data_IF_597684261503
#
_entry.id   IF_597684261503
#
_cell.length_a   1.000
_cell.length_b   1.000
_cell.length_c   1.000
_cell.angle_alpha   90.00
_cell.angle_beta   90.00
_cell.angle_gamma   90.00
#
_symmetry.space_group_name_H-M   'P 1'
#
loop_
_entity.id
_entity.type
_entity.pdbx_description
1 polymer ?
#
# COMPACT_ATOMS: atom_id res chain seq x y z
N UNK A 1 5.92 48.59 12.36
CA UNK A 1 4.15 48.47 11.89
C UNK A 1 3.81 47.88 13.33
N UNK A 2 3.08 49.21 13.76
CA UNK A 2 1.61 48.82 15.17
C UNK A 2 0.84 48.45 15.09
N UNK A 3 0.28 47.30 15.55
CA UNK A 3 -0.66 46.44 15.30
C UNK A 3 -1.60 47.94 15.63
N UNK A 4 -3.27 47.18 14.41
CA UNK A 4 -4.28 48.29 15.01
C UNK A 4 -4.80 47.51 16.61
N UNK A 5 -5.57 48.49 16.50
CA UNK A 5 -6.27 48.11 18.46
C UNK A 5 -7.75 47.03 18.09
N UNK A 6 -7.64 47.15 16.99
CA UNK A 6 -8.73 46.08 16.82
C UNK A 6 -7.73 44.34 16.74
N UNK A 7 -6.82 44.29 15.89
CA UNK A 7 -5.59 43.43 15.99
C UNK A 7 -5.72 42.70 17.45
N UNK A 8 -5.09 43.57 18.15
CA UNK A 8 -5.02 43.76 19.83
C UNK A 8 -6.34 42.98 20.23
N UNK A 9 -7.22 43.41 20.07
CA UNK A 9 -8.23 42.76 21.14
C UNK A 9 -9.13 41.21 20.35
N UNK A 10 -9.06 40.84 18.83
CA UNK A 10 -9.07 39.86 18.29
C UNK A 10 -7.73 38.72 19.57
N UNK A 11 -6.35 39.41 19.24
CA UNK A 11 -5.53 38.12 19.89
C UNK A 11 -5.86 38.37 21.13
N UNK A 12 -6.26 39.12 22.45
CA UNK A 12 -6.90 39.01 23.08
C UNK A 12 -7.76 37.67 23.78
N UNK A 13 -8.94 38.41 22.66
CA UNK A 13 -10.49 37.49 22.98
C UNK A 13 -9.70 35.49 22.38
N UNK A 14 -8.61 35.85 21.30
CA UNK A 14 -8.17 34.44 21.24
C UNK A 14 -7.29 33.79 22.29
N UNK A 15 -6.85 34.84 22.93
CA UNK A 15 -5.82 33.50 23.77
C UNK A 15 -6.74 33.34 25.40
N UNK A 16 -7.40 34.46 25.79
CA UNK A 16 -8.90 34.10 26.57
C UNK A 16 -9.50 32.62 26.68
N UNK A 17 -9.86 32.49 24.86
CA UNK A 17 -10.81 31.44 24.77
C UNK A 17 -9.71 30.05 24.56
N UNK A 18 -8.40 30.09 23.65
CA UNK A 18 -7.84 29.42 24.19
C UNK A 18 -7.14 28.97 25.77
N UNK A 19 -7.08 29.50 26.83
CA UNK A 19 -6.70 29.26 27.91
C UNK A 19 -7.93 29.10 28.40
N UNK A 20 -9.13 29.39 28.36
CA UNK A 20 -10.74 28.78 28.63
C UNK A 20 -10.33 27.05 28.35
N UNK A 21 -10.35 27.13 27.11
CA UNK A 21 -10.49 25.44 26.32
C UNK A 21 -9.59 24.62 27.00
N UNK A 22 -8.44 25.18 27.67
CA UNK A 22 -7.41 24.32 28.19
C UNK A 22 -7.27 23.91 29.76
N UNK A 23 -8.32 24.88 30.23
CA UNK A 23 -8.50 25.14 31.89
C UNK A 23 -9.89 24.18 31.69
N UNK A 24 -10.77 23.84 30.65
CA UNK A 24 -12.08 22.89 31.17
C UNK A 24 -12.04 21.93 31.24
N UNK A 25 -12.07 21.48 32.47
CA UNK A 25 -11.65 20.29 33.36
C UNK A 25 -12.92 19.22 32.20
N UNK A 26 -12.69 17.79 32.26
CA UNK A 26 -13.54 16.63 32.04
C UNK A 26 -14.75 17.14 32.66
N UNK A 27 -15.25 17.40 34.06
CA UNK A 27 -16.93 17.24 34.39
C UNK A 27 -17.77 18.33 33.75
N UNK A 28 -16.83 20.10 33.57
CA UNK A 28 -17.10 20.85 33.08
C UNK A 28 -17.81 20.40 31.34
N UNK A 29 -16.63 19.53 30.39
CA UNK A 29 -17.62 18.73 29.13
C UNK A 29 -18.46 18.15 29.51
N UNK A 30 -18.71 17.09 30.25
CA UNK A 30 -19.48 16.42 30.66
C UNK A 30 -21.21 17.27 30.49
N UNK A 31 -20.90 17.97 31.67
CA UNK A 31 -21.88 19.18 31.97
C UNK A 31 -22.57 19.69 30.61
N UNK A 32 -21.92 19.77 30.17
CA UNK A 32 -22.25 20.78 28.76
C UNK A 32 -22.69 19.92 27.82
N UNK A 33 -22.33 18.45 27.43
CA UNK A 33 -22.96 17.90 26.53
C UNK A 33 -24.66 17.46 27.61
N UNK A 34 -24.44 17.51 28.74
CA UNK A 34 -25.87 16.91 29.43
C UNK A 34 -27.01 18.19 29.56
N UNK A 35 -26.28 19.55 29.65
CA UNK A 35 -27.04 20.36 29.45
C UNK A 35 -27.93 21.24 27.97
N UNK A 36 -26.98 20.60 27.07
CA UNK A 36 -27.33 20.61 25.44
C UNK A 36 -27.94 19.46 25.02
N UNK A 37 -28.51 18.21 25.89
CA UNK A 37 -29.31 17.25 25.84
C UNK A 37 -28.91 16.22 25.03
N UNK A 38 -27.08 16.79 25.00
CA UNK A 38 -26.44 15.19 24.03
C UNK A 38 -26.28 14.04 24.89
N UNK A 39 -26.17 12.99 24.42
CA UNK A 39 -25.53 11.54 24.83
C UNK A 39 -24.25 11.64 24.39
N UNK A 40 -22.83 11.75 25.37
CA UNK A 40 -21.78 11.83 25.40
C UNK A 40 -21.03 10.43 24.74
N UNK A 41 -22.14 9.15 25.47
CA UNK A 41 -21.90 8.03 24.81
C UNK A 41 -21.96 7.80 23.44
N UNK A 42 -22.75 8.15 23.27
CA UNK A 42 -23.33 8.05 21.86
C UNK A 42 -22.03 8.61 20.65
N UNK A 43 -22.07 10.16 21.24
CA UNK A 43 -21.10 10.96 19.94
C UNK A 43 -20.02 10.80 20.18
N UNK A 44 -19.36 9.72 21.14
CA UNK A 44 -17.95 9.19 21.26
C UNK A 44 -18.04 7.51 20.16
N UNK A 45 -18.83 7.23 20.38
CA UNK A 45 -19.46 6.32 19.46
C UNK A 45 -19.01 6.50 17.80
N UNK A 46 -20.17 7.51 17.42
CA UNK A 46 -20.26 7.96 16.60
C UNK A 46 -19.13 8.25 15.42
N UNK A 47 -18.28 9.41 16.28
CA UNK A 47 -16.76 9.33 15.93
C UNK A 47 -16.12 8.33 15.81
N UNK A 48 -16.15 7.26 16.75
CA UNK A 48 -15.13 6.10 16.24
C UNK A 48 -15.49 5.56 15.70
N UNK A 49 -17.13 5.20 15.24
CA UNK A 49 -17.17 4.46 13.70
C UNK A 49 -16.97 5.08 12.66
N UNK A 50 -17.24 6.62 12.53
CA UNK A 50 -16.40 7.43 11.32
C UNK A 50 -14.60 7.33 11.01
N UNK A 51 -14.52 7.44 12.21
CA UNK A 51 -13.25 7.45 12.27
C UNK A 51 -12.46 5.99 11.56
N UNK A 52 -13.08 5.36 11.88
CA UNK A 52 -12.62 3.72 11.63
C UNK A 52 -13.45 3.30 9.63
N UNK A 53 -14.01 3.97 9.28
CA UNK A 53 -15.14 3.95 8.48
C UNK A 53 -13.74 4.98 7.35
N UNK A 54 -13.11 5.99 8.00
CA UNK A 54 -12.21 6.44 7.19
C UNK A 54 -10.79 6.17 6.78
N UNK A 55 -10.59 5.07 7.99
CA UNK A 55 -9.25 4.09 8.16
C UNK A 55 -9.63 3.03 7.33
N UNK A 56 -11.07 2.36 6.97
CA UNK A 56 -10.81 1.42 6.10
C UNK A 56 -10.93 1.93 4.73
N UNK A 57 -11.92 3.12 4.27
CA UNK A 57 -11.60 3.63 3.18
C UNK A 57 -9.85 3.93 2.55
N UNK A 58 -9.23 4.54 3.33
CA UNK A 58 -7.83 4.49 3.04
C UNK A 58 -6.98 3.17 2.82
N UNK A 59 -7.33 2.46 3.65
CA UNK A 59 -6.60 0.89 3.42
C UNK A 59 -6.96 0.39 2.06
N UNK A 60 -8.60 0.53 1.72
CA UNK A 60 -9.28 0.19 0.23
C UNK A 60 -8.10 0.83 -0.84
N UNK A 61 -8.42 2.25 -0.77
CA UNK A 61 -7.53 2.94 -1.92
C UNK A 61 -6.16 2.21 -1.98
N UNK A 62 -5.17 2.49 -0.76
CA UNK A 62 -4.13 1.95 -0.71
C UNK A 62 -3.77 0.61 -1.89
N UNK A 63 -4.22 -0.25 -1.10
CA UNK A 63 -4.80 -1.78 -1.87
C UNK A 63 -4.93 -1.91 -3.63
N UNK A 64 -6.21 -0.73 -3.74
CA UNK A 64 -6.90 -0.40 -5.26
C UNK A 64 -5.63 0.19 -5.80
N UNK A 65 -4.89 1.31 -5.50
CA UNK A 65 -3.29 1.65 -6.20
C UNK A 65 -2.24 0.64 -6.08
N UNK A 66 -1.91 -0.10 -5.07
CA UNK A 66 -1.37 -1.43 -5.01
C UNK A 66 -1.39 -2.52 -6.12
N UNK A 67 -2.50 -2.29 -6.35
CA UNK A 67 -3.34 -3.70 -7.30
C UNK A 67 -2.75 -3.03 -8.97
N UNK A 68 -3.39 -1.60 -9.25
CA UNK A 68 -2.89 -0.79 -10.45
C UNK A 68 -1.70 -1.16 -10.49
N UNK A 69 -0.62 -0.82 -10.09
CA UNK A 69 0.77 -0.66 -10.18
C UNK A 69 1.50 -2.10 -10.51
N UNK A 70 1.18 -3.12 -9.41
CA UNK A 70 1.46 -4.29 -10.35
C UNK A 70 0.84 -4.82 -11.66
N UNK A 71 -0.60 -4.55 -11.81
CA UNK A 71 -0.57 -4.43 -12.99
C UNK A 71 -0.17 -4.11 -14.20
N UNK A 72 0.06 -2.99 -14.09
CA UNK A 72 0.83 -1.95 -15.05
C UNK A 72 2.33 -2.34 -15.00
N UNK A 73 2.60 -3.06 -14.17
CA UNK A 73 4.27 -3.73 -14.27
C UNK A 73 4.12 -4.82 -14.88
N UNK A 74 2.57 -5.81 -15.03
CA UNK A 74 2.71 -6.71 -15.79
C UNK A 74 2.46 -6.56 -17.02
N UNK A 75 1.55 -5.73 -17.38
CA UNK A 75 1.01 -4.90 -19.40
C UNK A 75 2.59 -4.45 -19.95
N UNK A 76 3.16 -3.81 -19.12
CA UNK A 76 4.34 -3.22 -19.64
C UNK A 76 5.42 -4.55 -19.93
N UNK A 77 5.31 -5.84 -19.37
CA UNK A 77 6.49 -7.05 -20.26
C UNK A 77 6.45 -7.32 -21.07
N UNK A 78 7.28 -7.46 -22.38
CA UNK A 78 7.39 -7.48 -23.95
C UNK A 78 7.00 -9.22 -23.99
N UNK A 79 5.67 -9.11 -24.74
CA UNK A 79 4.66 -9.53 -24.82
C UNK A 79 5.46 -10.68 -26.27
N UNK A 80 6.25 -9.63 -26.89
CA UNK A 80 6.89 -10.07 -28.30
C UNK A 80 8.66 -10.76 -28.21
N UNK A 81 8.52 -11.71 -27.22
CA UNK A 81 9.78 -12.47 -27.44
C UNK A 81 9.27 -14.23 -27.74
N UNK A 82 9.61 -14.57 -28.81
CA UNK A 82 9.18 -15.73 -29.26
C UNK A 82 9.65 -16.87 -28.31
N UNK A 83 9.06 -17.85 -27.43
CA UNK A 83 9.52 -18.64 -26.50
C UNK A 83 9.89 -19.48 -27.06
N UNK A 84 11.15 -20.15 -27.19
CA UNK A 84 11.67 -21.83 -27.41
C UNK A 84 11.10 -22.28 -27.36
N UNK A 85 11.02 -23.28 -27.67
CA UNK A 85 10.02 -24.69 -27.98
C UNK A 85 10.62 -25.56 -26.48
N UNK A 86 9.51 -26.21 -26.29
CA UNK A 86 9.42 -26.29 -24.14
C UNK A 86 10.75 -27.59 -23.88
N UNK A 87 10.90 -28.20 -24.95
CA UNK A 87 12.29 -28.90 -24.72
C UNK A 87 13.49 -28.28 -24.46
N UNK A 88 13.49 -26.65 -24.79
CA UNK A 88 14.50 -25.86 -25.00
C UNK A 88 14.78 -25.30 -23.81
N UNK A 89 13.43 -24.84 -23.05
CA UNK A 89 13.15 -23.90 -21.63
C UNK A 89 13.27 -24.70 -20.71
N UNK A 90 13.71 -26.01 -20.56
CA UNK A 90 13.59 -27.22 -19.46
C UNK A 90 15.30 -27.28 -19.86
N UNK A 91 15.99 -27.13 -20.81
CA UNK A 91 17.69 -27.09 -20.87
C UNK A 91 18.12 -25.82 -20.17
N UNK A 92 17.58 -24.51 -20.51
CA UNK A 92 17.88 -23.13 -20.24
C UNK A 92 17.60 -22.94 -18.82
N UNK A 93 16.43 -23.18 -18.13
CA UNK A 93 16.24 -22.90 -16.68
C UNK A 93 17.41 -24.43 -16.17
N UNK A 94 17.53 -25.24 -16.29
CA UNK A 94 17.89 -25.94 -15.71
C UNK A 94 19.65 -25.46 -15.87
N UNK A 95 20.57 -25.23 -17.01
CA UNK A 95 21.63 -24.23 -17.08
C UNK A 95 21.64 -23.46 -16.41
N UNK A 96 20.57 -22.68 -15.62
CA UNK A 96 20.59 -20.91 -15.22
C UNK A 96 20.50 -21.85 -13.75
N UNK A 97 19.87 -22.35 -13.26
CA UNK A 97 19.49 -23.27 -12.24
C UNK A 97 20.95 -23.43 -11.72
N UNK A 98 21.65 -24.29 -12.34
CA UNK A 98 23.37 -24.70 -12.28
C UNK A 98 24.12 -23.27 -11.80
N UNK A 99 23.93 -22.51 -12.84
CA UNK A 99 24.83 -21.02 -12.20
C UNK A 99 24.46 -20.34 -11.24
N UNK A 100 23.04 -20.59 -10.84
CA UNK A 100 22.49 -19.89 -9.57
C UNK A 100 21.68 -20.42 -8.79
N UNK A 101 22.51 -21.90 -8.32
CA UNK A 101 21.87 -22.35 -6.71
C UNK A 101 20.88 -21.90 -6.13
N UNK A 102 21.31 -20.87 -5.65
CA UNK A 102 20.00 -20.19 -5.06
C UNK A 102 18.82 -20.03 -5.06
N UNK A 103 18.93 -19.40 -6.79
CA UNK A 103 17.47 -19.20 -7.66
C UNK A 103 17.13 -20.78 -7.22
N UNK A 104 17.49 -21.64 -7.65
CA UNK A 104 16.98 -23.08 -8.04
C UNK A 104 16.36 -22.93 -6.83
N UNK A 105 16.55 -23.12 -5.29
CA UNK A 105 15.94 -23.55 -3.88
C UNK A 105 14.84 -22.99 -4.42
N UNK A 106 14.67 -21.25 -4.46
CA UNK A 106 13.33 -20.56 -4.29
C UNK A 106 12.41 -21.67 -5.24
N UNK A 107 12.97 -21.80 -6.38
CA UNK A 107 11.60 -22.47 -7.38
C UNK A 107 11.07 -23.84 -6.93
N UNK A 108 11.91 -24.67 -6.31
CA UNK A 108 11.92 -26.29 -5.84
C UNK A 108 10.74 -26.60 -5.15
N UNK A 109 10.74 -25.73 -4.06
CA UNK A 109 9.50 -25.81 -2.77
C UNK A 109 8.50 -26.18 -3.37
N UNK A 110 8.14 -26.89 -4.24
CA UNK A 110 6.87 -27.62 -4.10
C UNK A 110 6.07 -28.36 -5.55
N UNK A 111 6.12 -29.12 -5.84
CA UNK A 111 5.62 -30.19 -6.86
C UNK A 111 6.47 -30.10 -8.36
N UNK A 112 5.87 -31.50 -9.05
CA UNK A 112 6.56 -31.59 -10.44
C UNK A 112 5.73 -30.14 -10.93
N UNK A 113 7.21 -29.56 -12.00
CA UNK A 113 6.49 -28.24 -12.51
C UNK A 113 5.72 -28.93 -13.80
N UNK A 114 4.58 -28.45 -14.20
CA UNK A 114 3.83 -28.89 -15.68
C UNK A 114 4.84 -27.88 -16.45
N UNK A 115 5.05 -28.80 -18.13
CA UNK A 115 5.29 -27.57 -18.74
C UNK A 115 4.58 -26.00 -18.95
N UNK A 116 3.67 -25.77 -18.50
CA UNK A 116 3.24 -24.49 -18.40
C UNK A 116 3.92 -23.57 -16.92
N UNK A 117 4.41 -24.39 -16.40
CA UNK A 117 4.86 -23.87 -15.12
C UNK A 117 6.18 -23.53 -15.12
N UNK A 118 6.74 -24.65 -16.00
CA UNK A 118 8.19 -24.12 -16.50
C UNK A 118 8.21 -22.77 -17.56
N UNK A 119 7.23 -22.54 -18.42
CA UNK A 119 6.91 -21.60 -19.17
C UNK A 119 6.93 -20.08 -18.60
N UNK A 120 6.46 -20.37 -17.07
CA UNK A 120 6.42 -18.93 -16.30
C UNK A 120 7.09 -18.65 -16.08
N UNK A 121 8.00 -19.77 -14.93
CA UNK A 121 9.48 -19.91 -14.28
C UNK A 121 10.51 -19.18 -15.34
N UNK A 122 10.77 -19.39 -16.60
CA UNK A 122 11.37 -18.32 -17.68
C UNK A 122 11.04 -17.76 -18.02
N UNK A 123 9.84 -17.30 -18.03
CA UNK A 123 9.29 -15.63 -18.40
C UNK A 123 9.65 -14.49 -16.76
N UNK A 124 9.82 -14.80 -15.70
CA UNK A 124 10.30 -14.61 -14.37
C UNK A 124 12.03 -14.61 -14.24
N UNK A 125 12.74 -15.76 -14.76
CA UNK A 125 13.74 -15.31 -15.30
C UNK A 125 14.39 -14.34 -16.04
N UNK A 126 13.75 -14.69 -17.31
CA UNK A 126 14.03 -13.57 -18.18
C UNK A 126 13.28 -12.11 -17.41
N UNK A 127 12.86 -11.83 -16.87
CA UNK A 127 12.18 -10.61 -16.66
C UNK A 127 13.20 -10.04 -15.21
N UNK A 128 13.73 -11.34 -14.37
CA UNK A 128 15.10 -10.96 -13.84
C UNK A 128 16.46 -10.09 -14.66
N UNK A 129 16.63 -10.76 -15.65
CA UNK A 129 17.66 -10.20 -16.64
C UNK A 129 18.73 -11.67 -16.48
N UNK A 130 18.10 -12.75 -15.86
CA UNK A 130 19.38 -14.04 -15.64
C UNK A 130 18.79 -14.77 -16.95
N UNK A 131 18.49 -14.74 -18.07
CA UNK A 131 18.28 -15.03 -19.07
C UNK A 131 18.06 -14.10 -19.87
N UNK A 132 19.40 -14.24 -21.29
CA UNK A 132 18.99 -13.25 -22.19
C UNK A 132 18.44 -14.01 -23.47
N UNK A 133 16.94 -13.01 -23.67
CA UNK A 133 16.32 -14.42 -24.85
C UNK A 133 16.98 -14.33 -26.18
N UNK A 134 17.87 -12.82 -26.42
CA UNK A 134 18.60 -13.17 -27.88
C UNK A 134 19.57 -13.91 -27.80
N UNK A 135 20.19 -14.50 -27.19
CA UNK A 135 21.32 -15.72 -26.73
C UNK A 135 20.48 -17.13 -27.38
N UNK A 136 19.60 -17.39 -27.51
CA UNK A 136 18.56 -18.32 -27.42
C UNK A 136 17.53 -18.39 -28.62
N UNK A 137 17.32 -17.14 -29.56
CA UNK A 137 16.54 -17.21 -30.41
C UNK A 137 17.23 -18.05 -31.74
N UNK A 138 17.01 -19.02 -31.84
CA UNK A 138 17.02 -19.90 -32.96
C UNK A 138 15.89 -20.50 -33.35
#
# INVERSE_FOLDING_TARGET
MKQSKESREIGFIRASALADLANTSDEEIRNEYREAGQDMVAVAKQTHDALRNVVAAGMRTRLASAKAATQALSASRPTNRVRPAIERLKEIVAETFMREPKIAMAFRDGKKQTDEDLATVYDDLVGMGLIKPEDHDG
#
